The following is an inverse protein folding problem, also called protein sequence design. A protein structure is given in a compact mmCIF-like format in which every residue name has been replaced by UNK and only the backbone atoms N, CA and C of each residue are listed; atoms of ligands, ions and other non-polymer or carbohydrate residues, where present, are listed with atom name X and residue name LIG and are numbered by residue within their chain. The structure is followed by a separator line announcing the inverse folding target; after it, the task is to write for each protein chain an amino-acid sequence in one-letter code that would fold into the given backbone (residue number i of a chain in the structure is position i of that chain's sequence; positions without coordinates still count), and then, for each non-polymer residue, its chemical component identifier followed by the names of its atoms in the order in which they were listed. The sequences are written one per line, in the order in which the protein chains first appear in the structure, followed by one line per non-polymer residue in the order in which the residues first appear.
data_IF_121770875240
#
_entry.id   IF_121770875240
#
_cell.length_a   1.000
_cell.length_b   1.000
_cell.length_c   1.000
_cell.angle_alpha   90.00
_cell.angle_beta   90.00
_cell.angle_gamma   90.00
#
_symmetry.space_group_name_H-M   'P 1'
#
loop_
_entity.id
_entity.type
_entity.pdbx_description
1 polymer ?
#
# COMPACT_ATOMS: atom_id res chain seq x y z
N UNK A 1 -11.58 11.80 4.13
CA UNK A 1 -10.42 11.30 5.02
C UNK A 1 -9.51 10.37 3.94
N UNK A 2 -10.20 9.50 2.98
CA UNK A 2 -9.11 8.95 2.03
C UNK A 2 -8.53 10.06 1.55
N UNK A 3 -8.90 10.88 1.12
CA UNK A 3 -8.14 12.12 0.26
C UNK A 3 -7.09 12.48 0.63
N UNK A 4 -6.79 12.66 2.40
CA UNK A 4 -5.68 13.15 2.81
C UNK A 4 -4.50 12.12 2.95
N UNK A 5 -5.13 10.57 2.96
CA UNK A 5 -4.13 9.67 2.76
C UNK A 5 -3.21 9.63 1.39
N UNK A 6 -4.37 9.84 0.65
CA UNK A 6 -3.35 10.14 -1.04
C UNK A 6 -2.46 11.04 -1.34
N UNK A 7 -3.14 12.10 -0.32
CA UNK A 7 -2.13 13.71 -0.79
C UNK A 7 -0.72 12.86 0.44
N UNK A 8 -0.89 12.23 1.56
CA UNK A 8 0.09 12.08 2.08
C UNK A 8 1.33 11.38 1.63
N UNK A 9 0.57 10.34 0.57
CA UNK A 9 1.15 9.64 -0.34
C UNK A 9 1.72 10.15 -1.05
N UNK A 10 1.18 10.75 -2.01
CA UNK A 10 1.71 11.87 -3.06
C UNK A 10 3.27 12.62 -3.01
N UNK A 11 2.99 13.38 -1.40
CA UNK A 11 4.19 13.93 -0.74
C UNK A 11 5.35 13.40 -0.55
N UNK A 12 5.50 12.22 0.08
CA UNK A 12 6.27 11.00 0.05
C UNK A 12 7.07 10.39 -0.76
N UNK A 13 6.39 10.13 -2.14
CA UNK A 13 6.39 10.46 -3.42
C UNK A 13 7.67 11.21 -4.01
N UNK A 14 7.44 12.02 -3.75
CA UNK A 14 8.73 13.48 -3.86
C UNK A 14 9.42 13.74 -2.76
N UNK A 15 9.71 12.94 -1.92
CA UNK A 15 10.22 13.24 -0.61
C UNK A 15 11.46 12.16 -1.19
N UNK A 16 12.77 13.34 -1.44
CA UNK A 16 13.97 12.83 -0.98
C UNK A 16 14.85 12.54 -0.13
N UNK A 17 13.85 12.14 1.60
CA UNK A 17 14.57 11.33 2.44
C UNK A 17 15.07 9.97 2.27
N UNK A 18 15.81 9.39 3.65
CA UNK A 18 16.38 8.47 4.08
C UNK A 18 14.97 7.06 3.75
N UNK A 19 15.48 6.30 3.08
CA UNK A 19 14.57 5.43 3.15
C UNK A 19 13.75 4.57 4.33
N UNK A 20 14.40 4.05 5.88
CA UNK A 20 14.01 4.17 6.45
C UNK A 20 12.93 5.09 7.51
N UNK A 21 13.05 6.28 7.08
CA UNK A 21 12.41 7.64 7.29
C UNK A 21 11.11 7.29 6.38
N UNK A 22 11.02 7.53 5.04
CA UNK A 22 10.17 7.26 4.41
C UNK A 22 8.70 6.09 4.75
N UNK A 23 9.90 4.65 5.10
CA UNK A 23 8.92 3.42 5.23
C UNK A 23 8.15 3.68 6.80
N UNK A 24 8.66 4.21 7.51
CA UNK A 24 8.08 4.66 8.64
C UNK A 24 6.74 5.49 8.38
N UNK A 25 6.94 6.67 7.48
CA UNK A 25 5.75 7.63 7.47
C UNK A 25 4.81 7.18 6.41
N UNK A 26 5.22 5.63 5.35
CA UNK A 26 4.01 5.64 4.67
C UNK A 26 3.61 4.12 5.58
N UNK A 27 4.27 3.43 6.71
CA UNK A 27 3.62 2.55 7.21
C UNK A 27 2.51 3.33 8.10
N UNK A 28 2.92 4.61 8.98
CA UNK A 28 1.95 5.23 9.66
C UNK A 28 0.75 5.42 8.58
N UNK A 29 0.92 5.71 7.50
CA UNK A 29 -0.43 6.37 6.54
C UNK A 29 -1.17 5.05 6.41
N UNK A 30 -0.29 3.84 6.45
CA UNK A 30 -0.81 2.64 5.89
C UNK A 30 -1.94 2.27 7.49
N UNK A 31 -1.41 2.44 8.21
CA UNK A 31 -2.00 2.03 9.52
C UNK A 31 -3.14 3.23 9.83
N UNK A 32 -3.14 4.15 9.49
CA UNK A 32 -4.60 5.30 9.41
C UNK A 32 -5.64 4.86 8.43
N UNK A 33 -4.94 4.10 7.38
CA UNK A 33 -6.21 4.02 6.41
C UNK A 33 -6.60 2.34 6.75
N UNK A 34 -6.20 1.50 7.82
CA UNK A 34 -6.39 0.41 8.17
C UNK A 34 -7.46 0.65 9.39
N UNK A 35 -7.41 1.94 10.32
CA UNK A 35 -8.35 2.06 11.13
C UNK A 35 -9.51 2.93 10.60
N UNK A 36 -9.35 3.42 8.95
CA UNK A 36 -10.85 3.78 8.79
C UNK A 36 -11.88 2.60 8.21
N UNK A 37 -13.17 2.78 8.53
CA UNK A 37 -14.19 2.08 8.02
C UNK A 37 -15.13 2.41 7.00
N UNK A 38 -15.80 1.27 6.12
CA UNK A 38 -17.16 1.83 5.33
C UNK A 38 -15.78 2.04 3.70
N UNK A 39 -16.25 3.30 3.12
CA UNK A 39 -16.64 3.06 1.90
C UNK A 39 -14.41 3.78 1.67
N UNK A 40 -14.72 4.62 2.47
CA UNK A 40 -13.07 5.59 2.87
C UNK A 40 -12.21 4.60 2.97
N UNK A 41 -12.19 3.69 3.71
CA UNK A 41 -10.84 2.60 4.21
C UNK A 41 -10.77 1.57 2.83
N UNK A 42 -11.62 1.29 1.61
CA UNK A 42 -11.57 0.69 0.67
C UNK A 42 -10.37 1.84 -0.38
N UNK A 43 -11.26 2.71 -0.19
CA UNK A 43 -10.03 3.56 -0.99
C UNK A 43 -8.65 4.60 -0.78
N UNK A 44 -9.20 4.87 0.60
CA UNK A 44 -7.66 4.43 1.12
C UNK A 44 -6.62 3.61 0.51
N UNK A 45 -7.09 2.64 0.91
CA UNK A 45 -6.28 1.35 0.77
C UNK A 45 -5.89 1.12 -0.95
N UNK A 46 -6.78 1.16 -1.73
CA UNK A 46 -6.52 1.49 -3.22
C UNK A 46 -5.53 2.51 -3.75
N UNK A 47 -5.51 3.47 -3.02
CA UNK A 47 -4.72 4.68 -3.64
C UNK A 47 -3.16 4.00 -2.56
N UNK A 48 -3.51 3.36 -1.37
CA UNK A 48 -2.15 2.92 -1.42
C UNK A 48 -1.06 1.75 -1.75
N UNK A 49 -1.80 1.06 -2.61
CA UNK A 49 -1.51 -0.17 -3.37
C UNK A 49 -0.62 1.16 -4.52
N UNK A 50 -1.81 1.92 -5.18
CA UNK A 50 -1.42 2.74 -6.56
C UNK A 50 0.06 3.91 -6.25
N UNK A 51 0.44 3.94 -5.10
CA UNK A 51 1.93 4.98 -4.42
C UNK A 51 2.49 3.58 -4.38
N UNK A 52 2.33 2.54 -4.35
CA UNK A 52 3.08 1.45 -3.79
C UNK A 52 3.79 0.63 -5.21
N UNK A 53 2.99 1.00 -6.63
CA UNK A 53 3.12 0.41 -7.67
C UNK A 53 3.91 1.23 -8.30
N UNK A 54 4.28 2.98 -7.39
CA UNK A 54 4.50 3.63 -8.67
C UNK A 54 5.81 3.41 -8.73
N UNK A 55 6.48 4.23 -9.73
CA UNK A 55 8.21 3.72 -9.82
C UNK A 55 8.72 4.65 -9.43
N UNK A 56 8.69 5.92 -8.67
CA UNK A 56 9.11 6.93 -7.95
C UNK A 56 9.41 6.46 -6.26
N UNK A 57 8.72 4.82 -6.10
CA UNK A 57 8.92 4.63 -4.76
C UNK A 57 9.84 3.16 -4.80
N UNK A 58 10.74 3.28 -4.09
CA UNK A 58 11.96 2.39 -4.27
C UNK A 58 11.45 1.02 -3.83
N UNK A 59 11.55 0.02 -4.81
CA UNK A 59 11.14 -1.43 -4.59
C UNK A 59 11.45 -2.23 -2.69
N UNK A 60 12.51 -1.77 -2.25
CA UNK A 60 12.44 -2.45 -1.28
C UNK A 60 11.32 -2.02 -0.07
N UNK A 61 10.95 -0.62 -0.42
CA UNK A 61 10.36 0.14 0.58
C UNK A 61 8.29 -0.49 0.35
N UNK A 62 8.30 -0.32 -1.26
CA UNK A 62 7.21 -1.41 -1.40
C UNK A 62 6.94 -2.72 -1.54
N UNK A 63 8.26 -3.21 -1.44
CA UNK A 63 8.08 -4.68 -0.77
C UNK A 63 8.20 -4.88 0.21
N UNK A 64 8.71 -3.69 1.60
CA UNK A 64 8.46 -3.77 2.63
C UNK A 64 6.71 -3.78 3.53
N UNK A 65 6.23 -2.78 2.66
CA UNK A 65 4.58 -2.18 2.88
C UNK A 65 3.82 -2.82 2.41
N UNK A 66 3.71 -3.60 0.95
CA UNK A 66 3.25 -5.01 0.62
C UNK A 66 2.76 -5.67 1.56
N UNK A 67 4.52 -6.24 1.76
CA UNK A 67 4.06 -7.56 2.92
C UNK A 67 3.01 -7.28 4.02
N UNK A 68 3.49 -5.86 5.18
CA UNK A 68 2.83 -5.50 5.76
C UNK A 68 1.23 -5.49 5.66
N UNK A 69 0.72 -4.58 4.42
CA UNK A 69 -0.23 -5.17 3.83
C UNK A 69 -0.93 -6.18 3.78
N UNK A 70 -0.31 -6.98 3.30
CA UNK A 70 -0.79 -8.44 3.18
C UNK A 70 -0.81 -9.18 4.54
N UNK A 71 -0.35 -8.59 5.50
CA UNK A 71 -0.54 -8.91 7.38
C UNK A 71 -1.39 -8.30 7.60
N UNK A 72 -2.04 -7.59 6.95
CA UNK A 72 -3.71 -6.46 7.82
C UNK A 72 -4.68 -6.85 6.63
N UNK A 73 -4.71 -7.42 5.84
CA UNK A 73 -5.68 -8.05 4.68
C UNK A 73 -6.63 -8.47 5.57
N UNK A 74 -6.12 -9.48 6.43
CA UNK A 74 -7.02 -10.80 6.95
C UNK A 74 -7.86 -10.19 7.70
N UNK A 75 -7.23 -8.95 8.62
CA UNK A 75 -8.51 -8.53 9.54
C UNK A 75 -9.48 -7.59 9.26
N UNK A 76 -9.39 -7.27 7.63
CA UNK A 76 -10.63 -6.86 7.35
C UNK A 76 -11.83 -7.84 6.65
N UNK A 77 -13.27 -7.44 6.21
CA UNK A 77 -13.99 -7.86 6.35
C UNK A 77 -13.57 -8.57 4.74
N UNK A 78 -14.10 -9.73 4.75
CA UNK A 78 -13.97 -10.59 3.53
C UNK A 78 -14.57 -9.98 2.41
N UNK A 79 -15.77 -8.88 1.91
CA UNK A 79 -16.11 -8.14 0.85
C UNK A 79 -14.74 -7.34 0.41
N UNK A 80 -14.14 -6.29 1.82
CA UNK A 80 -13.13 -5.36 1.47
C UNK A 80 -11.62 -6.27 1.19
N UNK A 81 -11.44 -7.02 2.10
CA UNK A 81 -10.25 -7.82 1.43
C UNK A 81 -10.04 -8.24 0.15
N UNK A 82 -11.26 -9.09 -0.30
CA UNK A 82 -11.21 -9.60 -1.86
C UNK A 82 -11.24 -8.43 -2.54
N UNK A 83 -11.91 -7.62 -2.83
CA UNK A 83 -11.87 -6.69 -3.30
C UNK A 83 -10.08 -6.07 -3.52
N UNK A 84 -9.91 -5.56 -2.50
CA UNK A 84 -8.26 -5.17 -2.57
C UNK A 84 -7.11 -6.11 -2.48
N UNK A 85 -7.15 -7.38 -2.54
CA UNK A 85 -6.15 -8.41 -2.38
C UNK A 85 -6.39 -8.53 -4.48
N UNK A 86 -7.47 -8.44 -4.74
CA UNK A 86 -7.65 -8.46 -6.36
C UNK A 86 -7.49 -7.34 -7.03
N UNK A 87 -7.55 -5.93 -6.64
CA UNK A 87 -6.52 -4.60 -7.03
C UNK A 87 -5.22 -4.93 -6.91
N UNK A 88 -4.64 -5.48 -5.29
CA UNK A 88 -3.07 -5.27 -5.30
C UNK A 88 -2.66 -5.90 -6.52
N UNK A 89 -3.23 -7.10 -6.45
CA UNK A 89 -2.61 -8.20 -7.53
C UNK A 89 -2.35 -7.86 -9.03
N UNK A 90 -3.64 -6.94 -9.36
CA UNK A 90 -3.79 -6.23 -10.69
C UNK A 90 -2.57 -5.50 -10.75
N UNK A 91 -2.73 -4.51 -10.29
CA UNK A 91 -1.57 -3.27 -10.09
C UNK A 91 -0.09 -4.03 -9.75
N UNK A 92 0.30 -4.52 -8.96
CA UNK A 92 1.50 -5.28 -9.06
C UNK A 92 1.84 -6.69 -9.61
N UNK A 93 0.96 -6.66 -10.72
CA UNK A 93 0.82 -7.99 -11.95
C UNK A 93 1.81 -7.32 -13.17
N UNK A 94 2.18 -5.95 -13.86
CA UNK A 94 3.15 -5.61 -14.22
C UNK A 94 4.62 -5.81 -13.97
N UNK A 95 4.85 -5.49 -12.43
CA UNK A 95 6.02 -6.12 -11.55
C UNK A 95 6.14 -7.25 -11.05
N UNK A 96 4.99 -7.87 -11.55
CA UNK A 96 5.52 -9.21 -10.38
C UNK A 96 6.83 -10.08 -10.66
N UNK A 97 7.72 -10.44 -11.55
CA UNK A 97 8.87 -10.28 -11.91
C UNK A 97 10.06 -10.08 -10.71
N UNK A 98 9.74 -8.66 -10.18
CA UNK A 98 10.24 -7.80 -9.23
C UNK A 98 9.66 -8.09 -8.09
N UNK A 99 8.59 -9.12 -8.11
CA UNK A 99 7.87 -9.03 -6.62
C UNK A 99 7.80 -10.56 -6.20
N UNK A 100 8.23 -11.37 -7.42
CA UNK A 100 7.74 -12.66 -7.22
C UNK A 100 8.31 -13.63 -6.19
N UNK A 101 9.24 -13.31 -4.92
CA UNK A 101 9.55 -13.71 -3.52
C UNK A 101 8.47 -13.69 -2.84
N UNK A 102 7.55 -12.31 -2.95
CA UNK A 102 6.17 -12.11 -2.19
C UNK A 102 4.95 -12.72 -2.33
N UNK A 103 4.83 -13.01 -3.84
CA UNK A 103 3.53 -13.64 -4.07
C UNK A 103 3.84 -15.28 -3.76
N UNK A 104 4.57 -15.40 -3.52
CA UNK A 104 5.22 -17.44 -3.31
C UNK A 104 5.25 -17.69 -1.50
N UNK A 105 4.95 -16.59 -0.61
CA UNK A 105 4.64 -17.19 0.65
C UNK A 105 3.76 -16.65 1.16
#
# INVERSE_FOLDING_TARGET
MAAAVRQDLAQLMNSSGSHKDLAGKYRQILEKAIQLSGTEQLEALKAFVEAMVNENVSLVISRQLLTDFCTHLPNLPDSTAKEVYHFTLEKVQPRVISFEEQMAQ
#
